data_IF_172410806105
#
_entry.id   IF_172410806105
#
_cell.length_a   1.000
_cell.length_b   1.000
_cell.length_c   1.000
_cell.angle_alpha   90.00
_cell.angle_beta   90.00
_cell.angle_gamma   90.00
#
_symmetry.space_group_name_H-M   'P 1'
#
loop_
_entity.id
_entity.type
_entity.pdbx_description
1 polymer ?
#
# COMPACT_ATOMS: atom_id res chain seq x y z
N UNK A 1 10.10 -4.81 -0.97
CA UNK A 1 9.67 -3.68 -0.54
C UNK A 1 8.33 -3.80 0.36
N UNK A 2 8.27 -3.16 1.93
CA UNK A 2 7.12 -3.39 2.48
C UNK A 2 6.87 -2.38 3.28
N UNK A 3 5.17 -2.17 3.27
CA UNK A 3 4.59 -1.51 4.15
C UNK A 3 4.00 -1.97 5.48
N UNK A 4 4.09 -0.81 6.06
CA UNK A 4 3.32 -0.81 7.32
C UNK A 4 1.76 -0.44 7.15
N UNK A 5 1.00 -0.99 7.57
CA UNK A 5 -0.57 -0.99 7.60
C UNK A 5 -0.80 0.22 8.20
N UNK A 6 -1.82 1.37 8.05
CA UNK A 6 -2.42 2.23 8.90
C UNK A 6 -2.63 1.74 10.52
N UNK A 7 -2.90 0.54 10.77
CA UNK A 7 -3.31 0.06 12.24
C UNK A 7 -2.20 -0.24 13.12
N UNK A 8 -0.54 -0.10 12.11
CA UNK A 8 0.18 -0.44 13.00
C UNK A 8 0.51 -1.77 13.03
N UNK A 9 -0.49 -3.13 13.01
CA UNK A 9 -0.81 -4.00 13.58
C UNK A 9 -0.05 -5.00 12.80
N UNK A 10 0.13 -4.43 10.82
CA UNK A 10 1.31 -5.32 10.03
C UNK A 10 1.66 -4.95 9.28
N UNK A 11 2.85 -5.87 8.90
CA UNK A 11 3.95 -5.47 7.95
C UNK A 11 3.50 -6.42 6.79
N UNK A 12 3.48 -5.68 4.96
CA UNK A 12 3.30 -6.25 4.25
C UNK A 12 4.16 -6.65 3.19
N UNK A 13 4.49 -7.86 2.53
CA UNK A 13 5.46 -7.60 1.62
C UNK A 13 4.96 -7.17 0.35
N UNK A 14 5.19 -6.41 -0.55
CA UNK A 14 4.39 -6.05 -1.54
C UNK A 14 4.68 -6.87 -2.91
N UNK A 15 5.91 -7.28 -2.76
CA UNK A 15 5.81 -8.07 -3.96
C UNK A 15 5.01 -9.32 -4.01
N UNK A 16 4.43 -9.16 -3.54
CA UNK A 16 3.97 -11.27 -2.97
C UNK A 16 2.53 -10.40 -3.33
N UNK A 17 1.77 -8.92 -4.04
CA UNK A 17 0.51 -8.62 -4.57
C UNK A 17 0.62 -7.82 -5.54
N UNK A 18 -0.23 -7.83 -6.63
CA UNK A 18 -0.18 -7.79 -7.99
C UNK A 18 -0.59 -6.22 -8.04
N UNK A 19 -1.76 -6.27 -7.50
CA UNK A 19 -2.55 -4.66 -7.09
C UNK A 19 -2.64 -3.98 -6.00
N UNK A 20 -2.20 -2.75 -6.01
CA UNK A 20 -2.98 -1.83 -4.81
C UNK A 20 -4.09 -0.88 -4.98
N UNK A 21 -4.86 -1.20 -4.26
CA UNK A 21 -5.99 -0.53 -5.23
C UNK A 21 -7.08 0.41 -4.26
N UNK A 22 -7.46 1.35 -4.25
CA UNK A 22 -8.41 1.94 -3.60
C UNK A 22 -10.27 1.26 -3.90
N UNK A 23 -10.67 0.64 -3.01
CA UNK A 23 -12.35 0.12 -2.98
C UNK A 23 -12.85 1.16 -1.80
N UNK A 24 -13.95 1.80 -2.16
CA UNK A 24 -14.50 2.78 -1.71
C UNK A 24 -13.67 3.43 -1.05
N UNK A 25 -13.94 3.64 0.21
CA UNK A 25 -13.14 4.42 1.15
C UNK A 25 -11.59 3.87 1.89
N UNK A 26 -11.74 2.36 1.18
CA UNK A 26 -10.56 1.40 1.47
C UNK A 26 -9.36 1.44 0.90
N UNK A 27 -8.32 1.38 1.19
CA UNK A 27 -6.54 0.70 0.38
C UNK A 27 -6.46 -0.37 0.72
N UNK A 28 -6.40 -1.09 -0.73
CA UNK A 28 -6.54 -2.93 -0.36
C UNK A 28 -5.52 -3.51 -1.45
N UNK A 29 -4.64 -4.06 -0.77
CA UNK A 29 -3.40 -4.72 -1.66
C UNK A 29 -4.13 -6.22 -1.73
N UNK A 30 -4.30 -6.87 -3.17
CA UNK A 30 -4.73 -7.70 -3.63
C UNK A 30 -3.56 -8.64 -4.76
N UNK A 31 -4.19 -9.79 -5.17
CA UNK A 31 -3.44 -11.31 -5.42
C UNK A 31 -3.81 -11.58 -6.80
N UNK A 32 -3.84 -11.82 -7.93
CA UNK A 32 -4.45 -12.47 -8.99
C UNK A 32 -4.76 -13.59 -8.75
N UNK A 33 -5.94 -14.17 -9.42
CA UNK A 33 -6.51 -15.43 -8.71
C UNK A 33 -7.11 -16.06 -7.35
N UNK A 34 -6.86 -14.66 -6.02
CA UNK A 34 -6.94 -15.31 -4.76
C UNK A 34 -8.35 -13.92 -4.75
N UNK A 35 -9.32 -14.69 -3.80
CA UNK A 35 -10.67 -13.70 -3.35
C UNK A 35 -10.46 -12.68 -2.35
N UNK A 36 -9.39 -12.90 -1.38
CA UNK A 36 -9.27 -12.20 -0.38
C UNK A 36 -8.18 -11.18 -0.47
N UNK A 37 -8.46 -9.20 0.22
CA UNK A 37 -7.53 -8.87 0.35
C UNK A 37 -7.33 -8.34 1.52
N UNK A 38 -5.97 -7.55 1.59
CA UNK A 38 -5.32 -7.15 2.60
C UNK A 38 -5.43 -5.67 2.13
N UNK A 39 -6.10 -5.08 3.62
CA UNK A 39 -6.72 -3.86 3.84
C UNK A 39 -5.80 -3.31 4.69
N UNK A 40 -4.91 -2.43 3.61
CA UNK A 40 -3.66 -1.75 3.80
C UNK A 40 -4.37 -0.27 5.07
N UNK A 41 -5.17 0.06 4.50
CA UNK A 41 -6.24 1.59 5.44
C UNK A 41 -7.59 1.79 4.78
N UNK A 42 -8.08 2.52 5.61
CA UNK A 42 -9.53 2.50 6.03
C UNK A 42 -9.48 4.12 6.26
N UNK A 43 -10.54 5.02 5.43
CA UNK A 43 -10.42 6.18 5.56
C UNK A 43 -11.80 6.87 5.26
N UNK A 44 -12.10 8.20 5.96
CA UNK A 44 -13.40 8.93 5.80
C UNK A 44 -13.89 8.73 4.04
N UNK A 45 -13.57 9.08 2.87
CA UNK A 45 -13.73 9.75 2.15
C UNK A 45 -12.75 8.30 0.93
N UNK A 46 -13.63 8.30 -0.24
CA UNK A 46 -12.56 7.89 -1.36
C UNK A 46 -11.25 8.43 -2.05
N UNK A 47 -11.67 9.98 -2.00
CA UNK A 47 -10.83 10.46 -2.13
C UNK A 47 -9.32 10.77 -1.12
N UNK A 48 -10.08 10.83 -0.12
CA UNK A 48 -8.71 10.83 1.13
C UNK A 48 -8.13 9.06 0.91
N UNK A 49 -8.69 7.78 0.68
CA UNK A 49 -7.95 6.78 0.11
C UNK A 49 -6.91 7.04 -1.04
N UNK A 50 -7.34 7.82 -2.49
CA UNK A 50 -6.69 8.48 -3.67
C UNK A 50 -5.49 8.96 -2.96
N UNK A 51 -5.78 9.75 -2.02
CA UNK A 51 -4.48 10.26 -2.22
C UNK A 51 -3.45 9.70 -1.32
N UNK A 52 -3.79 8.79 -0.50
CA UNK A 52 -3.03 7.64 -0.06
C UNK A 52 -2.80 6.61 -1.41
N UNK A 53 -3.23 6.32 -2.18
CA UNK A 53 -2.71 5.76 -3.19
C UNK A 53 -1.44 6.41 -3.44
N UNK A 54 -1.64 7.98 -3.95
CA UNK A 54 -0.69 8.60 -4.96
C UNK A 54 0.06 8.75 -3.79
N UNK A 55 0.33 8.70 -2.45
CA UNK A 55 1.78 8.69 -1.60
C UNK A 55 2.21 7.62 -1.45
N UNK A 56 1.61 6.67 -1.67
CA UNK A 56 2.15 4.96 -1.86
C UNK A 56 2.96 4.65 -3.17
N UNK A 57 2.07 5.31 -4.64
CA UNK A 57 2.54 4.83 -5.84
C UNK A 57 4.48 5.78 -5.90
N UNK A 58 4.22 7.25 -5.04
CA UNK A 58 5.29 8.43 -5.23
C UNK A 58 6.36 7.50 -4.51
N UNK A 59 6.09 6.86 -3.61
CA UNK A 59 7.57 6.37 -2.68
C UNK A 59 7.54 5.29 -3.31
N UNK A 60 6.76 4.49 -4.03
CA UNK A 60 7.75 3.27 -4.64
C UNK A 60 8.30 4.38 -5.83
N UNK A 61 8.03 5.24 -6.62
CA UNK A 61 8.79 5.62 -7.67
C UNK A 61 9.77 5.90 -7.49
N UNK A 62 10.36 7.11 -6.19
CA UNK A 62 11.25 7.29 -5.51
C UNK A 62 12.41 6.45 -4.80
N UNK A 63 11.53 5.53 -4.48
CA UNK A 63 12.62 4.18 -4.12
C UNK A 63 12.92 2.92 -4.88
N UNK A 64 12.66 3.11 -6.21
CA UNK A 64 13.23 2.46 -7.30
C UNK A 64 15.08 3.27 -8.02
N UNK A 65 14.67 4.34 -7.20
CA UNK A 65 16.30 4.95 -7.58
C UNK A 65 17.42 5.12 -6.32
N UNK A 66 16.94 3.82 -5.69
CA UNK A 66 17.83 3.63 -4.08
C UNK A 66 18.38 2.54 -4.39
N UNK A 67 19.67 1.99 -4.10
CA UNK A 67 20.04 0.72 -3.81
C UNK A 67 19.35 -0.12 -2.82
N UNK A 68 19.09 -1.30 -3.15
CA UNK A 68 17.96 -2.45 -2.39
C UNK A 68 17.00 -1.91 -2.06
N UNK A 69 16.05 -1.44 -2.39
CA UNK A 69 14.89 -0.70 -2.67
C UNK A 69 13.96 -1.63 -2.06
N UNK A 70 14.18 -2.91 -2.13
CA UNK A 70 13.30 -4.05 -1.81
C UNK A 70 13.33 -4.00 -0.56
N UNK A 71 14.17 -3.36 0.75
CA UNK A 71 14.21 -3.42 1.44
C UNK A 71 13.55 -2.32 2.44
N UNK A 72 13.34 -1.68 1.60
CA UNK A 72 12.91 -0.08 2.43
C UNK A 72 11.21 -0.65 2.71
N UNK A 73 10.87 0.19 3.94
CA UNK A 73 9.41 -0.09 4.64
C UNK A 73 8.77 1.32 3.66
N UNK A 74 7.43 1.35 3.89
CA UNK A 74 6.87 2.13 3.46
C UNK A 74 5.76 2.29 4.77
N UNK A 75 5.82 4.01 5.07
CA UNK A 75 5.20 4.27 6.37
C UNK A 75 4.30 5.36 5.77
N UNK A 76 2.78 4.71 5.98
CA UNK A 76 2.02 5.38 5.79
C UNK A 76 1.58 7.06 6.95
N UNK A 77 1.30 8.02 6.55
CA UNK A 77 1.17 8.99 7.22
C UNK A 77 -0.10 9.70 7.80
N UNK A 78 -1.41 8.74 6.93
CA UNK A 78 -2.46 9.02 7.09
C UNK A 78 -2.97 7.59 7.91
#
# INVERSE_FOLDING_TARGET
MWLLTQSKQSIVYLNNFDSIDVDGHYVVASKLGEERSVVIGIYYTEKEAEEVLEDIARFIEDSQQIPFAENNVIYITK
#
